data_IF_530949137851
#
_entry.id   IF_530949137851
#
_cell.length_a   1.000
_cell.length_b   1.000
_cell.length_c   1.000
_cell.angle_alpha   90.00
_cell.angle_beta   90.00
_cell.angle_gamma   90.00
#
_symmetry.space_group_name_H-M   'P 1'
#
loop_
_entity.id
_entity.type
_entity.pdbx_description
1 polymer ?
#
# COMPACT_ATOMS: atom_id res chain seq x y z
N UNK A 1 2.35 -23.41 12.02
CA UNK A 1 3.48 -23.00 11.30
C UNK A 1 4.68 -23.16 12.56
N UNK A 2 6.30 -23.80 11.75
CA UNK A 2 7.28 -24.71 12.21
C UNK A 2 7.35 -24.00 13.77
N UNK A 3 7.67 -24.62 14.85
CA UNK A 3 8.83 -24.19 16.09
C UNK A 3 9.91 -23.72 15.63
N UNK A 4 9.89 -22.30 15.93
CA UNK A 4 11.99 -22.13 16.09
C UNK A 4 11.93 -20.74 14.82
N UNK A 5 10.97 -20.28 14.27
CA UNK A 5 11.57 -18.83 13.59
C UNK A 5 11.03 -17.79 14.57
N UNK A 6 12.19 -16.94 14.39
CA UNK A 6 11.75 -15.51 15.56
C UNK A 6 11.62 -14.29 14.55
N UNK A 7 10.41 -13.68 14.40
CA UNK A 7 9.85 -12.53 13.96
C UNK A 7 11.37 -11.84 13.50
N UNK A 8 11.68 -11.55 12.26
CA UNK A 8 12.68 -10.91 11.46
C UNK A 8 11.77 -9.32 10.90
N UNK A 9 10.48 -9.71 10.76
CA UNK A 9 9.65 -8.16 10.18
C UNK A 9 9.51 -8.44 8.98
N UNK A 10 10.35 -9.00 8.18
CA UNK A 10 10.60 -8.85 6.32
C UNK A 10 9.83 -10.07 5.58
N UNK A 11 9.31 -10.98 6.57
CA UNK A 11 8.72 -11.44 5.65
C UNK A 11 7.04 -11.48 5.59
N UNK A 12 5.99 -11.78 4.59
CA UNK A 12 5.03 -11.20 3.67
C UNK A 12 3.89 -11.60 5.23
N UNK A 13 4.08 -11.88 6.15
CA UNK A 13 2.88 -12.69 7.06
C UNK A 13 3.46 -11.61 8.15
N UNK A 14 4.65 -10.84 8.36
CA UNK A 14 5.48 -10.38 9.54
C UNK A 14 5.07 -9.23 9.40
N UNK A 15 4.98 -8.62 7.82
CA UNK A 15 4.97 -6.98 7.40
C UNK A 15 2.64 -6.64 7.60
N UNK A 16 2.25 -7.82 6.89
CA UNK A 16 0.47 -7.92 7.46
C UNK A 16 0.40 -7.49 8.64
N UNK A 17 1.29 -8.36 10.09
CA UNK A 17 0.71 -8.42 10.82
C UNK A 17 1.07 -6.62 11.30
N UNK A 18 2.25 -5.98 11.06
CA UNK A 18 2.48 -4.59 11.16
C UNK A 18 1.59 -3.54 10.44
N UNK A 19 0.94 -3.71 9.50
CA UNK A 19 -0.01 -3.28 8.50
C UNK A 19 -0.99 -2.87 9.49
N UNK A 20 -1.73 -4.22 9.64
CA UNK A 20 -2.92 -4.84 10.53
C UNK A 20 -3.06 -3.92 12.03
N UNK A 21 -1.85 -3.73 12.50
CA UNK A 21 -1.02 -3.05 13.71
C UNK A 21 -1.54 -1.61 13.00
N UNK A 22 -1.50 -0.63 12.51
CA UNK A 22 -1.58 0.56 11.74
C UNK A 22 -2.91 0.61 11.39
N UNK A 23 -3.63 -0.28 10.65
CA UNK A 23 -4.70 0.20 10.42
C UNK A 23 -5.55 0.08 11.77
N UNK A 24 -5.61 -0.27 12.94
CA UNK A 24 -6.13 -0.53 13.69
C UNK A 24 -5.90 1.29 14.61
N UNK A 25 -6.91 2.16 14.59
CA UNK A 25 -7.02 3.11 15.34
C UNK A 25 -6.81 3.41 17.04
N UNK A 26 -6.86 2.16 18.00
CA UNK A 26 -6.81 1.57 18.90
C UNK A 26 -4.78 1.95 19.29
N UNK A 27 -4.64 0.97 18.33
CA UNK A 27 -3.04 0.54 18.33
C UNK A 27 -2.05 1.61 19.25
N UNK A 28 -1.40 1.52 20.35
CA UNK A 28 -1.02 2.68 20.67
C UNK A 28 0.83 2.50 20.27
N UNK A 29 1.19 3.81 20.14
CA UNK A 29 2.80 3.79 19.05
C UNK A 29 4.11 2.69 19.52
N UNK A 30 3.56 2.31 20.97
CA UNK A 30 4.58 1.59 21.38
C UNK A 30 4.74 0.35 21.12
N UNK A 31 3.78 -0.46 20.48
CA UNK A 31 3.17 -1.81 19.44
C UNK A 31 4.28 -1.76 18.02
N UNK A 32 4.72 -0.43 18.22
CA UNK A 32 5.30 -0.78 16.66
C UNK A 32 7.60 -0.70 16.99
N UNK A 33 8.07 -1.74 16.33
CA UNK A 33 9.11 -1.29 16.42
C UNK A 33 10.19 -0.10 15.59
N UNK A 34 10.99 1.23 15.46
CA UNK A 34 11.66 1.48 14.67
C UNK A 34 13.58 1.23 15.03
N UNK A 35 13.76 0.94 13.59
CA UNK A 35 13.63 0.77 12.50
C UNK A 35 12.41 -1.08 12.09
N UNK A 36 11.95 -0.51 11.04
CA UNK A 36 10.82 -1.49 11.05
C UNK A 36 11.13 -1.99 9.35
N UNK A 37 10.41 -2.67 8.54
CA UNK A 37 10.21 -3.16 6.94
C UNK A 37 8.89 -2.71 6.28
N UNK A 38 8.03 -1.77 6.99
CA UNK A 38 6.77 -1.15 6.57
C UNK A 38 7.01 0.10 6.34
N UNK A 39 6.48 1.05 5.68
CA UNK A 39 6.93 2.30 5.73
C UNK A 39 5.98 3.02 5.53
N UNK A 40 5.30 3.76 6.74
CA UNK A 40 4.64 4.71 6.62
C UNK A 40 4.40 6.01 5.76
N UNK A 41 3.25 6.14 5.02
CA UNK A 41 2.96 7.43 4.15
C UNK A 41 1.67 8.40 4.47
N UNK A 42 2.43 9.34 4.88
CA UNK A 42 1.13 10.21 4.96
C UNK A 42 0.59 10.98 3.83
N UNK A 43 -0.94 11.00 3.99
CA UNK A 43 -1.83 11.46 2.89
C UNK A 43 -1.76 13.11 3.24
N UNK A 44 -2.21 13.61 2.77
CA UNK A 44 -2.47 14.95 2.62
C UNK A 44 -3.90 15.24 2.97
N UNK A 45 -4.37 16.34 4.05
CA UNK A 45 -5.75 16.65 4.31
C UNK A 45 -6.09 17.21 2.62
N UNK A 46 -7.61 16.73 2.31
CA UNK A 46 -8.27 16.89 1.08
C UNK A 46 -7.37 16.44 -0.31
N UNK A 47 -6.98 15.46 0.24
CA UNK A 47 -6.47 13.84 -0.59
C UNK A 47 -5.76 14.47 -2.00
N UNK A 48 -6.67 13.63 -3.09
CA UNK A 48 -6.13 14.38 -4.93
C UNK A 48 -6.38 15.34 -4.96
N UNK A 49 -7.65 15.92 -4.80
CA UNK A 49 -7.77 17.12 -4.83
C UNK A 49 -6.94 18.27 -4.15
N UNK A 50 -6.05 17.71 -3.46
CA UNK A 50 -4.84 18.59 -3.02
C UNK A 50 -3.11 18.28 -3.46
N UNK A 51 -3.09 17.03 -4.00
CA UNK A 51 -2.34 16.24 -4.27
C UNK A 51 -2.10 15.34 -5.05
N UNK A 52 -2.04 15.39 -6.30
CA UNK A 52 -1.79 14.37 -7.26
C UNK A 52 -0.92 13.00 -7.15
N UNK A 53 -1.07 12.72 -5.98
CA UNK A 53 -0.37 11.27 -5.32
C UNK A 53 -1.01 10.28 -5.57
N UNK A 54 0.00 8.73 -5.39
CA UNK A 54 -0.73 7.55 -4.87
C UNK A 54 -0.84 7.23 -3.73
N UNK A 55 -0.04 8.21 -2.83
CA UNK A 55 -0.49 8.17 -1.49
C UNK A 55 -2.07 8.76 -0.68
N UNK A 56 -2.17 9.77 -1.23
CA UNK A 56 -3.54 10.68 -1.36
C UNK A 56 -4.67 9.50 -1.77
N UNK A 57 -3.97 9.00 -3.70
CA UNK A 57 -5.55 7.92 -4.33
C UNK A 57 -5.73 7.29 -3.64
N UNK A 58 -4.91 6.10 -2.95
CA UNK A 58 -5.43 5.19 -1.97
C UNK A 58 -5.49 5.52 -0.75
N UNK A 59 -5.58 6.43 -0.20
CA UNK A 59 -6.25 6.42 1.09
C UNK A 59 -8.12 7.05 1.15
N UNK A 60 -7.79 7.84 -0.42
CA UNK A 60 -9.16 8.14 -0.91
C UNK A 60 -10.07 6.94 -1.60
N UNK A 61 -9.54 5.93 -2.23
CA UNK A 61 -10.56 5.28 -2.73
C UNK A 61 -10.50 4.17 -1.04
N UNK A 62 -10.17 4.26 -0.12
CA UNK A 62 -10.27 3.61 1.21
C UNK A 62 -11.55 4.51 1.85
N UNK A 63 -11.61 5.58 1.66
CA UNK A 63 -12.77 6.71 1.93
C UNK A 63 -14.12 6.55 1.12
N UNK A 64 -14.01 6.39 -0.26
CA UNK A 64 -15.06 6.23 -1.00
C UNK A 64 -15.96 4.89 -0.74
N UNK A 65 -14.36 3.80 -0.70
CA UNK A 65 -15.39 2.47 0.42
C UNK A 65 -15.75 2.29 1.13
N UNK A 66 -15.58 3.48 1.98
CA UNK A 66 -16.36 3.40 3.36
C UNK A 66 -15.79 2.82 4.41
N UNK A 67 -14.30 2.76 4.44
CA UNK A 67 -13.50 1.80 5.24
C UNK A 67 -12.75 2.45 5.91
N UNK A 68 -11.89 1.72 6.46
CA UNK A 68 -10.50 2.42 7.59
C UNK A 68 -9.30 3.18 6.35
N UNK A 69 -9.01 4.32 6.56
CA UNK A 69 -8.60 5.47 5.26
C UNK A 69 -6.75 4.53 5.81
N UNK A 70 -6.75 3.67 5.48
CA UNK A 70 -5.39 2.63 5.61
C UNK A 70 -5.32 1.91 4.59
N UNK A 71 -4.29 2.48 3.16
CA UNK A 71 -3.66 1.22 2.19
C UNK A 71 -2.42 1.32 2.30
N UNK A 72 -2.34 -0.10 2.05
CA UNK A 72 -1.11 -0.73 1.74
C UNK A 72 -0.73 -0.41 -0.19
N UNK A 73 0.73 0.35 -0.58
CA UNK A 73 0.79 0.56 -2.01
C UNK A 73 2.34 0.21 -2.21
N UNK A 74 2.18 -1.02 -3.55
CA UNK A 74 3.94 -0.93 -3.71
C UNK A 74 3.81 -0.75 -5.38
N UNK A 75 4.88 -0.19 -6.13
CA UNK A 75 5.18 -0.05 -7.42
C UNK A 75 5.45 -1.75 -8.22
N UNK A 76 4.56 -1.49 -9.06
CA UNK A 76 5.08 -2.76 -10.15
C UNK A 76 6.45 -2.50 -10.86
N UNK A 77 7.11 -3.07 -11.31
CA UNK A 77 8.16 -3.03 -12.21
C UNK A 77 7.96 -4.66 -12.71
N UNK A 78 8.89 -4.09 -14.32
CA UNK A 78 9.22 -5.23 -15.04
C UNK A 78 10.10 -6.37 -14.78
N UNK A 79 9.98 -7.81 -15.16
CA UNK A 79 11.49 -8.80 -15.14
C UNK A 79 12.96 -8.03 -15.28
N UNK A 80 12.60 -6.79 -15.68
CA UNK A 80 14.04 -6.62 -16.22
C UNK A 80 14.84 -5.48 -15.29
N UNK A 81 13.70 -5.04 -14.29
CA UNK A 81 13.72 -4.33 -12.77
C UNK A 81 13.14 -2.49 -13.81
N UNK A 82 12.86 -2.82 -14.95
CA UNK A 82 11.97 -1.26 -15.11
C UNK A 82 10.88 -1.04 -14.41
N UNK A 83 10.46 -0.27 -14.38
CA UNK A 83 9.44 0.98 -13.71
C UNK A 83 8.19 0.55 -15.07
N UNK A 84 7.02 -0.19 -14.58
CA UNK A 84 6.14 -0.54 -15.54
C UNK A 84 5.47 0.27 -16.26
N UNK A 85 5.19 0.88 -17.13
CA UNK A 85 4.28 1.58 -18.06
C UNK A 85 2.66 1.68 -18.31
N UNK A 86 2.32 2.54 -18.86
CA UNK A 86 0.61 2.09 -19.37
C UNK A 86 0.67 0.91 -19.42
N UNK A 87 1.43 1.03 -20.92
CA UNK A 87 0.58 -0.73 -21.92
C UNK A 87 1.40 -1.58 -20.93
N UNK A 88 2.05 -1.87 -19.80
CA UNK A 88 2.90 -2.77 -19.05
C UNK A 88 1.44 -3.01 -18.29
N UNK A 89 1.05 -1.57 -17.97
CA UNK A 89 0.33 -2.08 -16.40
C UNK A 89 -1.23 -2.33 -17.16
N UNK A 90 -1.82 -2.39 -18.09
CA UNK A 90 -2.85 -2.34 -18.68
C UNK A 90 -2.70 -3.99 -19.36
N UNK A 91 -2.03 -4.54 -19.57
CA UNK A 91 -1.88 -6.06 -19.87
C UNK A 91 -1.52 -6.44 -18.19
N UNK A 92 -0.89 -6.20 -17.60
CA UNK A 92 -0.69 -6.87 -16.34
C UNK A 92 -2.43 -6.79 -15.28
N UNK A 93 -3.14 -5.77 -15.52
CA UNK A 93 -4.61 -5.53 -15.10
C UNK A 93 -5.32 -6.71 -16.23
N UNK A 94 -5.55 -6.88 -17.05
CA UNK A 94 -5.89 -7.88 -17.60
C UNK A 94 -5.70 -9.62 -17.72
N UNK A 95 -4.00 -9.42 -17.37
CA UNK A 95 -3.89 -10.94 -17.20
C UNK A 95 -4.51 -11.53 -15.13
N UNK A 96 -4.32 -10.14 -14.63
CA UNK A 96 -4.27 -10.65 -13.30
C UNK A 96 -5.78 -10.28 -12.42
N UNK A 97 -6.71 -9.92 -13.76
CA UNK A 97 -7.53 -9.43 -13.60
C UNK A 97 -8.08 -8.62 -12.01
N UNK A 98 -7.32 -7.36 -12.43
CA UNK A 98 -7.12 -6.33 -11.48
C UNK A 98 -7.43 -5.28 -11.89
N UNK A 99 -8.65 -4.17 -10.91
CA UNK A 99 -9.18 -2.87 -12.13
C UNK A 99 -8.00 -1.72 -11.88
N UNK A 100 -7.92 -1.12 -13.19
CA UNK A 100 -6.80 -0.43 -13.94
C UNK A 100 -7.68 1.20 -13.99
N UNK A 101 -6.71 1.75 -13.24
CA UNK A 101 -6.97 3.68 -12.94
C UNK A 101 -6.23 4.42 -13.55
N UNK A 102 -6.19 5.27 -14.22
CA UNK A 102 -5.94 6.17 -14.59
C UNK A 102 -5.95 7.55 -14.15
N UNK A 103 -4.59 8.47 -14.44
CA UNK A 103 -5.19 10.11 -13.94
C UNK A 103 -5.88 10.67 -15.45
N UNK A 104 -6.83 11.10 -15.50
CA UNK A 104 -7.19 11.79 -16.26
C UNK A 104 -6.38 13.07 -16.73
N UNK A 105 -5.80 13.37 -17.95
CA UNK A 105 -4.99 14.39 -18.00
C UNK A 105 -6.49 15.44 -18.34
N UNK A 106 -6.56 16.58 -17.57
CA UNK A 106 -7.30 17.45 -17.98
C UNK A 106 -6.78 18.90 -18.68
#
# INVERSE_FOLDING_TARGET
MGEGVFPTGISADDRFKTIKGLSDPNAPGQDFKVPGHVFPLQAMDGGVLRRAGHTEAAVDLCLLAIITPVAVICEIINDDGSMARIDDLVNFSKKHDVAFGEQLKT
#
